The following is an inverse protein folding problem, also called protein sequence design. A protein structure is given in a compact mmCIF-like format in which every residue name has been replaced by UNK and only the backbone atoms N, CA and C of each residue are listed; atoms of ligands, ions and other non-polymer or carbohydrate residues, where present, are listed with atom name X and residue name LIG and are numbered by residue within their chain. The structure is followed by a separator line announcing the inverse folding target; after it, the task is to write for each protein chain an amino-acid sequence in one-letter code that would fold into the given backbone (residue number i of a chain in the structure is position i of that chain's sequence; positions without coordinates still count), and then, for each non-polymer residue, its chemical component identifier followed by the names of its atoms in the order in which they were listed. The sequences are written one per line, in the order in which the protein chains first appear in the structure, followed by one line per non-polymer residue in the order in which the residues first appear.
data_IF_759124169533
#
_entry.id   IF_759124169533
#
_cell.length_a   1.000
_cell.length_b   1.000
_cell.length_c   1.000
_cell.angle_alpha   90.00
_cell.angle_beta   90.00
_cell.angle_gamma   90.00
#
_symmetry.space_group_name_H-M   'P 1'
#
loop_
_entity.id
_entity.type
_entity.pdbx_description
1 polymer ?
#
# COMPACT_ATOMS: atom_id res chain seq x y z
N UNK A 1 0.74 35.37 -3.84
CA UNK A 1 0.68 33.99 -4.80
C UNK A 1 1.99 33.38 -5.33
N UNK A 2 1.68 32.54 -4.33
CA UNK A 2 3.40 31.49 -4.15
C UNK A 2 3.55 30.74 -5.16
N UNK A 3 3.79 30.83 -6.39
CA UNK A 3 4.04 29.78 -7.53
C UNK A 3 5.00 28.73 -7.28
N UNK A 4 4.81 27.80 -6.57
CA UNK A 4 5.89 26.44 -6.90
C UNK A 4 6.49 26.56 -7.86
N UNK A 5 7.81 26.49 -8.27
CA UNK A 5 8.58 26.22 -9.20
C UNK A 5 7.96 24.49 -10.48
N UNK A 6 8.18 24.20 -11.60
CA UNK A 6 7.73 23.48 -12.02
C UNK A 6 8.81 22.19 -11.80
N UNK A 7 9.91 22.61 -11.56
CA UNK A 7 10.68 21.56 -11.47
C UNK A 7 10.91 21.68 -9.51
N UNK A 8 9.97 21.15 -9.02
CA UNK A 8 10.06 20.98 -7.14
C UNK A 8 10.69 19.29 -7.65
N UNK A 9 11.36 19.13 -6.52
CA UNK A 9 11.75 17.56 -6.38
C UNK A 9 10.26 16.97 -6.29
N UNK A 10 9.71 15.93 -6.44
CA UNK A 10 8.50 15.32 -6.49
C UNK A 10 8.85 14.87 -5.22
N UNK A 11 7.83 14.54 -4.56
CA UNK A 11 7.64 13.51 -3.37
C UNK A 11 7.57 12.21 -3.94
N UNK A 12 8.28 11.27 -3.15
CA UNK A 12 8.70 9.94 -3.32
C UNK A 12 7.13 9.65 -3.38
N UNK A 13 5.75 9.60 -3.03
CA UNK A 13 4.26 9.51 -2.62
C UNK A 13 3.65 9.89 -4.40
N UNK A 14 4.23 11.36 -4.67
CA UNK A 14 3.46 11.35 -6.14
C UNK A 14 4.27 10.63 -6.94
N UNK A 15 5.52 10.55 -6.91
CA UNK A 15 6.57 9.75 -7.80
C UNK A 15 5.90 8.20 -8.07
N UNK A 16 5.40 7.60 -6.60
CA UNK A 16 5.05 6.15 -6.31
C UNK A 16 3.42 6.27 -7.19
N UNK A 17 2.72 7.25 -7.43
CA UNK A 17 1.12 7.29 -7.62
C UNK A 17 1.17 7.00 -9.28
N UNK A 18 2.34 8.23 -9.76
CA UNK A 18 2.60 8.17 -11.01
C UNK A 18 2.71 6.86 -11.73
N UNK A 19 3.97 6.07 -10.99
CA UNK A 19 4.58 4.48 -11.74
C UNK A 19 2.97 3.49 -11.68
N UNK A 20 2.60 3.75 -10.24
CA UNK A 20 1.51 2.77 -10.25
C UNK A 20 0.12 3.30 -11.23
N UNK A 21 -0.10 4.29 -11.38
CA UNK A 21 -1.36 4.93 -12.52
C UNK A 21 -0.61 3.91 -14.02
N UNK A 22 0.37 3.63 -14.14
CA UNK A 22 1.37 3.15 -15.20
C UNK A 22 1.05 1.70 -15.16
N UNK A 23 0.61 1.49 -13.78
CA UNK A 23 0.92 0.07 -13.83
C UNK A 23 -0.26 -0.79 -13.38
N UNK A 24 -1.36 0.11 -13.31
CA UNK A 24 -2.58 0.01 -12.97
C UNK A 24 -3.26 -1.36 -13.59
N UNK A 25 -3.07 -1.80 -14.56
CA UNK A 25 -3.61 -3.19 -14.88
C UNK A 25 -2.50 -4.62 -14.48
N UNK A 26 -1.59 -4.16 -13.76
CA UNK A 26 -0.78 -5.72 -13.34
C UNK A 26 -1.31 -6.08 -12.09
N UNK A 27 -1.06 -7.22 -11.69
CA UNK A 27 -1.21 -7.31 -10.49
C UNK A 27 -0.47 -6.96 -9.35
N UNK A 28 -1.64 -6.74 -8.18
CA UNK A 28 -1.20 -5.72 -7.00
C UNK A 28 0.37 -5.81 -6.51
N UNK A 29 0.89 -7.15 -6.73
CA UNK A 29 2.52 -7.62 -6.09
C UNK A 29 3.23 -6.89 -7.13
N UNK A 30 2.91 -7.09 -8.52
CA UNK A 30 3.84 -6.37 -9.49
C UNK A 30 3.66 -5.01 -9.83
N UNK A 31 2.55 -3.93 -9.27
CA UNK A 31 2.58 -3.44 -9.67
C UNK A 31 3.58 -2.44 -8.59
N UNK A 32 3.76 -3.48 -7.38
CA UNK A 32 3.89 -2.43 -5.75
C UNK A 32 5.83 -2.43 -6.41
N UNK A 33 6.20 -4.11 -7.14
CA UNK A 33 7.49 -4.25 -7.08
C UNK A 33 8.00 -3.23 -8.25
N UNK A 34 7.34 -3.08 -8.85
CA UNK A 34 8.45 -2.31 -9.98
C UNK A 34 8.24 -0.61 -9.94
N UNK A 35 7.24 -0.31 -8.82
CA UNK A 35 6.88 0.91 -8.46
C UNK A 35 7.96 1.35 -7.06
N UNK A 36 8.31 0.42 -6.22
CA UNK A 36 9.55 0.34 -5.19
C UNK A 36 10.76 -0.07 -5.87
N UNK A 37 10.53 -0.59 -6.98
CA UNK A 37 12.46 -0.63 -7.64
C UNK A 37 12.37 0.49 -8.45
N UNK A 38 11.53 1.42 -9.30
CA UNK A 38 11.66 2.16 -9.99
C UNK A 38 12.03 3.74 -8.75
N UNK A 39 11.61 3.50 -7.65
CA UNK A 39 11.88 4.74 -6.95
C UNK A 39 13.33 4.74 -5.96
N UNK A 40 13.43 3.17 -6.31
CA UNK A 40 15.37 2.83 -5.78
C UNK A 40 16.08 3.12 -6.61
N UNK A 41 15.66 2.69 -7.58
CA UNK A 41 16.58 2.22 -8.77
C UNK A 41 17.10 4.11 -9.47
N UNK A 42 15.31 4.26 -10.04
CA UNK A 42 15.49 5.85 -10.99
C UNK A 42 15.73 7.01 -10.27
N UNK A 43 15.08 7.08 -8.93
CA UNK A 43 15.41 8.07 -8.34
C UNK A 43 15.89 8.24 -7.19
N UNK A 44 16.49 6.84 -6.78
CA UNK A 44 17.86 7.07 -5.94
C UNK A 44 17.23 7.13 -3.95
N UNK A 45 15.65 6.61 -3.75
CA UNK A 45 15.03 6.91 -2.77
C UNK A 45 15.26 5.47 -1.93
N UNK A 46 15.66 5.86 -0.32
CA UNK A 46 15.88 4.89 0.07
C UNK A 46 14.89 3.89 0.03
N UNK A 47 15.21 2.17 0.15
CA UNK A 47 14.55 1.43 0.12
C UNK A 47 12.99 1.28 1.11
N UNK A 48 13.28 1.51 2.62
CA UNK A 48 12.13 1.92 3.34
C UNK A 48 11.25 2.80 3.19
N UNK A 49 11.93 3.81 2.93
CA UNK A 49 11.12 5.33 2.22
C UNK A 49 9.95 5.07 1.01
N UNK A 50 11.31 4.09 -0.20
CA UNK A 50 10.15 4.04 -1.04
C UNK A 50 9.03 3.03 -1.08
N UNK A 51 9.22 1.91 0.01
CA UNK A 51 8.33 0.68 0.57
C UNK A 51 6.69 1.52 0.95
N UNK A 52 7.20 2.46 1.85
CA UNK A 52 5.58 3.14 2.43
C UNK A 52 5.49 4.03 1.52
N UNK A 53 5.95 5.16 0.93
CA UNK A 53 5.49 5.50 -0.61
C UNK A 53 4.80 4.87 -1.15
N UNK A 54 4.90 3.91 -1.65
CA UNK A 54 4.51 2.69 -2.67
C UNK A 54 3.22 2.52 -2.02
N UNK A 55 3.59 1.89 -0.46
CA UNK A 55 1.90 1.07 0.03
C UNK A 55 1.29 2.46 0.29
N UNK A 56 1.43 3.39 0.77
CA UNK A 56 0.65 4.32 0.69
C UNK A 56 -0.29 5.25 -0.55
N UNK A 57 0.62 5.23 -1.70
CA UNK A 57 0.51 5.41 -2.82
C UNK A 57 -1.38 4.35 -3.26
N UNK A 58 -0.51 2.98 -3.15
CA UNK A 58 -1.86 2.07 -3.30
C UNK A 58 -2.62 2.17 -2.94
N UNK A 59 -2.47 2.19 -1.47
CA UNK A 59 -4.18 2.50 -0.80
C UNK A 59 -4.68 3.71 -1.16
N UNK A 60 -4.06 4.52 -1.12
CA UNK A 60 -5.27 5.93 -2.15
C UNK A 60 -5.59 5.41 -3.64
N UNK A 61 -4.90 5.05 -4.40
CA UNK A 61 -5.52 4.50 -5.64
C UNK A 61 -6.38 3.59 -5.59
N UNK A 62 -6.36 2.66 -4.84
CA UNK A 62 -6.98 1.40 -4.64
C UNK A 62 -8.40 1.80 -3.42
N UNK A 63 -8.53 3.13 -3.12
CA UNK A 63 -9.76 3.72 -2.33
C UNK A 63 -10.79 4.30 -2.83
N UNK A 64 -10.37 4.74 -3.90
CA UNK A 64 -10.89 5.59 -5.27
C UNK A 64 -12.36 5.25 -5.10
N UNK A 65 -12.47 3.79 -5.23
CA UNK A 65 -14.24 3.30 -5.35
C UNK A 65 -14.72 2.70 -4.52
N UNK A 66 -14.19 2.65 -3.00
CA UNK A 66 -14.30 1.58 -1.81
C UNK A 66 -15.02 2.38 -0.87
N UNK A 67 -15.91 2.32 -0.62
CA UNK A 67 -17.39 2.18 0.52
C UNK A 67 -16.54 1.95 2.07
N UNK A 68 -15.34 1.17 1.98
CA UNK A 68 -15.33 1.08 3.47
C UNK A 68 -14.01 1.48 3.52
N UNK A 69 -13.69 2.22 4.75
CA UNK A 69 -12.67 2.98 5.17
C UNK A 69 -11.90 2.40 6.89
N UNK A 70 -10.79 2.74 7.06
CA UNK A 70 -10.19 2.27 8.24
C UNK A 70 -10.48 3.45 9.24
N UNK A 71 -10.99 3.67 10.52
CA UNK A 71 -11.17 4.56 11.07
C UNK A 71 -10.41 4.45 12.53
N UNK A 72 -8.88 5.90 11.88
CA UNK A 72 -8.05 6.13 12.35
C UNK A 72 -8.10 6.76 13.73
N UNK A 73 -9.22 7.03 14.21
CA UNK A 73 -9.88 8.18 15.30
C UNK A 73 -9.81 6.54 16.55
N UNK A 74 -10.67 5.36 16.12
CA UNK A 74 -10.73 4.16 17.06
C UNK A 74 -9.75 3.01 16.65
N UNK A 75 -8.92 3.29 15.85
CA UNK A 75 -7.62 2.58 15.77
C UNK A 75 -6.60 2.50 16.58
N UNK A 76 -5.72 1.65 16.76
CA UNK A 76 -4.26 1.80 17.70
C UNK A 76 -3.43 0.89 17.22
N UNK A 77 -2.05 1.52 17.66
CA UNK A 77 -1.03 0.03 17.17
C UNK A 77 -1.25 -1.39 17.60
N UNK A 78 -2.61 -1.74 17.84
CA UNK A 78 -2.43 -2.91 18.54
C UNK A 78 -3.78 -3.67 17.63
N UNK A 79 -4.52 -2.80 17.29
CA UNK A 79 -6.35 -2.76 17.05
C UNK A 79 -6.69 -1.78 15.44
N UNK A 80 -6.92 -2.19 14.47
CA UNK A 80 -7.32 -2.08 13.25
C UNK A 80 -9.26 -1.55 13.15
N UNK A 81 -10.00 -0.69 13.50
CA UNK A 81 -11.06 -0.49 12.98
C UNK A 81 -11.60 -0.24 11.65
N UNK A 82 -12.31 -1.37 10.79
CA UNK A 82 -12.22 -1.17 9.53
C UNK A 82 -14.25 -1.04 9.83
N UNK A 83 -14.43 0.49 9.13
CA UNK A 83 -16.26 0.79 8.56
C UNK A 83 -16.38 0.37 7.63
N UNK A 84 -17.13 -1.05 7.48
CA UNK A 84 -17.64 -1.08 6.15
C UNK A 84 -18.96 -0.46 5.43
N UNK A 85 -19.00 -0.66 4.50
CA UNK A 85 -20.50 -0.09 3.68
C UNK A 85 -21.59 0.83 4.03
N UNK A 86 -21.84 -0.42 4.95
CA UNK A 86 -23.00 0.22 5.98
C UNK A 86 -22.78 0.75 7.62
N UNK A 87 -21.39 1.32 7.27
CA UNK A 87 -21.01 1.92 8.77
C UNK A 87 -21.12 0.77 10.22
N UNK A 88 -20.85 -0.10 9.65
CA UNK A 88 -20.65 -1.30 11.01
C UNK A 88 -19.52 -1.04 11.29
N UNK A 89 -19.06 -1.23 12.62
CA UNK A 89 -17.44 -1.60 12.90
C UNK A 89 -17.03 -2.69 12.92
N UNK A 90 -16.11 -2.87 12.09
CA UNK A 90 -15.40 -4.56 12.14
C UNK A 90 -13.69 -4.25 12.80
N UNK A 91 -13.57 -5.05 13.81
CA UNK A 91 -12.24 -4.74 14.57
C UNK A 91 -11.45 -5.90 14.40
N UNK A 92 -10.39 -5.47 14.46
CA UNK A 92 -9.53 -6.15 13.56
C UNK A 92 -8.00 -6.55 14.81
N UNK A 93 -7.62 -7.43 15.33
CA UNK A 93 -6.06 -7.28 16.39
C UNK A 93 -5.33 -7.34 15.31
N UNK A 94 -4.26 -6.88 15.86
CA UNK A 94 -2.84 -7.80 15.45
C UNK A 94 -2.92 -9.38 15.05
N UNK A 95 -3.18 -9.53 16.08
CA UNK A 95 -3.29 -11.41 15.91
C UNK A 95 -4.32 -12.17 15.03
N UNK A 96 -5.60 -11.44 14.69
CA UNK A 96 -6.53 -11.49 13.93
C UNK A 96 -5.67 -11.49 12.30
N UNK A 97 -5.12 -10.41 11.67
CA UNK A 97 -4.53 -10.08 11.09
C UNK A 97 -3.36 -10.90 10.49
N UNK A 98 -2.17 -11.31 11.70
CA UNK A 98 -1.35 -12.36 11.29
C UNK A 98 -2.23 -13.65 11.15
N UNK A 99 -3.63 -13.65 11.66
CA UNK A 99 -3.99 -15.37 11.42
C UNK A 99 -4.57 -15.07 9.65
N UNK A 100 -5.30 -14.58 9.37
CA UNK A 100 -5.49 -13.82 8.09
C UNK A 100 -4.03 -14.06 6.88
N UNK A 101 -2.79 -13.45 7.53
CA UNK A 101 -2.20 -13.61 6.72
C UNK A 101 -1.36 -15.38 6.35
N UNK A 102 -1.43 -15.46 7.79
CA UNK A 102 -1.51 -17.63 7.96
C UNK A 102 -2.18 -18.40 7.04
N UNK A 103 -3.63 -18.05 6.72
CA UNK A 103 -4.80 -18.80 5.89
C UNK A 103 -4.41 -18.43 4.47
N UNK A 104 -4.21 -16.59 3.99
CA UNK A 104 -4.15 -16.58 2.96
C UNK A 104 -2.40 -17.10 1.88
N UNK A 105 -1.53 -17.46 3.21
CA UNK A 105 -0.34 -18.18 2.67
C UNK A 105 -0.86 -19.58 2.44
N UNK A 106 -1.28 -20.20 3.02
CA UNK A 106 -1.99 -21.47 2.96
C UNK A 106 -2.55 -21.81 2.04
N UNK A 107 -3.98 -21.11 1.48
CA UNK A 107 -4.37 -20.47 0.43
C UNK A 107 -3.52 -20.60 -0.81
N UNK A 108 -2.71 -20.55 -1.06
CA UNK A 108 -1.54 -19.42 -2.21
C UNK A 108 -1.69 -18.16 -2.76
N UNK A 109 -2.89 -17.75 -1.78
CA UNK A 109 -2.77 -15.72 -1.84
C UNK A 109 -2.34 -14.73 -1.71
N UNK A 110 -1.27 -14.84 -0.71
CA UNK A 110 -0.32 -14.29 -0.59
C UNK A 110 0.70 -14.11 -0.95
N UNK A 111 1.45 -13.01 -1.65
CA UNK A 111 2.30 -13.04 -2.35
C UNK A 111 3.38 -12.00 -2.00
N UNK A 112 4.47 -11.88 -1.89
CA UNK A 112 5.82 -11.75 -1.55
C UNK A 112 5.92 -10.53 -2.76
N UNK A 113 6.21 -9.24 -2.42
CA UNK A 113 6.46 -8.55 -3.35
C UNK A 113 8.00 -8.35 -4.03
N UNK A 114 8.87 -8.39 -3.07
CA UNK A 114 10.21 -8.47 -3.22
C UNK A 114 10.42 -9.49 -2.50
N UNK A 115 11.51 -10.86 -3.49
CA UNK A 115 12.10 -11.61 -3.27
C UNK A 115 12.84 -12.11 -2.23
N UNK A 116 13.68 -11.30 -2.56
CA UNK A 116 15.02 -10.26 -1.37
C UNK A 116 15.06 -10.15 0.21
N UNK A 117 14.03 -9.01 -0.36
CA UNK A 117 13.86 -8.56 1.46
C UNK A 117 12.78 -9.32 1.88
N UNK A 118 11.78 -9.84 1.27
CA UNK A 118 10.57 -11.02 1.82
C UNK A 118 9.47 -9.35 1.72
N UNK A 119 9.22 -8.23 1.80
CA UNK A 119 8.56 -7.44 1.66
C UNK A 119 7.99 -6.33 0.77
N UNK A 120 6.93 -5.82 0.81
CA UNK A 120 5.96 -5.95 1.38
C UNK A 120 5.28 -7.25 1.09
N UNK A 121 4.21 -7.62 2.24
CA UNK A 121 3.25 -8.58 1.19
C UNK A 121 1.80 -8.35 1.53
N UNK A 122 1.47 -8.44 0.15
CA UNK A 122 0.10 -8.77 -0.11
C UNK A 122 -0.68 -9.68 -0.89
N UNK A 123 -2.25 -9.58 0.09
CA UNK A 123 -3.01 -10.19 -0.60
C UNK A 123 -3.75 -10.16 -1.81
N UNK A 124 -3.32 -11.01 -2.63
CA UNK A 124 -4.20 -11.03 -4.11
C UNK A 124 -5.17 -12.05 -4.60
N UNK A 125 -6.47 -10.77 -5.02
CA UNK A 125 -7.88 -11.61 -4.92
C UNK A 125 -8.71 -11.27 -6.48
#
# INVERSE_FOLDING_TARGET
MNVAPINATKAPFDIATEVLWQHRWDSRAEALRITIGTLVHDYGIAEATAEVAAIQAFADLDSVNLNASIDLNASTPHVVVLRTRNGCPVVFTARDLDRMIQQARDAGLARVVDADTRRPIVLEH
#
